data_IF_604903203342
#
_entry.id   IF_604903203342
#
_cell.length_a   1.000
_cell.length_b   1.000
_cell.length_c   1.000
_cell.angle_alpha   90.00
_cell.angle_beta   90.00
_cell.angle_gamma   90.00
#
_symmetry.space_group_name_H-M   'P 1'
#
loop_
_entity.id
_entity.type
_entity.pdbx_description
1 polymer ?
#
# COMPACT_ATOMS: atom_id res chain seq x y z
N UNK A 1 -0.50 16.42 3.93
CA UNK A 1 -1.92 16.09 4.84
C UNK A 1 -1.99 15.12 6.23
N UNK A 2 -2.73 14.94 6.65
CA UNK A 2 -1.90 14.27 8.85
C UNK A 2 -2.08 12.98 8.20
N UNK A 3 -0.91 11.91 8.35
CA UNK A 3 -0.97 10.43 7.99
C UNK A 3 -2.17 9.71 9.28
N UNK A 4 -2.42 8.59 8.84
CA UNK A 4 -3.16 7.65 9.36
C UNK A 4 -2.38 6.68 11.16
N UNK A 5 -1.17 6.92 10.52
CA UNK A 5 -0.21 5.96 11.31
C UNK A 5 1.10 7.18 11.64
N UNK A 6 1.95 6.82 12.62
CA UNK A 6 3.24 7.49 12.98
C UNK A 6 4.52 6.52 12.38
N UNK A 7 5.40 6.50 12.22
CA UNK A 7 6.78 5.30 11.58
C UNK A 7 7.07 4.58 12.91
N UNK A 8 6.54 4.74 13.91
CA UNK A 8 6.82 3.86 15.51
C UNK A 8 5.85 2.70 15.47
N UNK A 9 4.44 3.39 14.65
CA UNK A 9 3.73 1.81 14.25
C UNK A 9 4.31 0.96 12.92
N UNK A 10 5.19 1.47 12.71
CA UNK A 10 5.56 0.87 11.36
C UNK A 10 6.82 -0.41 12.02
N UNK A 11 7.33 0.45 12.97
CA UNK A 11 8.90 -0.62 14.12
C UNK A 11 7.75 -1.59 14.94
N UNK A 12 6.37 -1.65 15.27
CA UNK A 12 6.15 -2.75 15.70
C UNK A 12 6.09 -3.82 15.53
N UNK A 13 6.72 -4.83 16.13
CA UNK A 13 7.11 -5.60 16.53
C UNK A 13 8.03 -6.72 15.59
N UNK A 14 9.28 -5.44 14.78
CA UNK A 14 10.25 -5.90 13.84
C UNK A 14 11.49 -4.86 14.34
N UNK A 15 12.22 -4.78 13.78
CA UNK A 15 13.48 -4.35 13.84
C UNK A 15 13.08 -2.61 13.91
N UNK A 16 13.40 -1.60 14.73
CA UNK A 16 13.57 -0.60 14.94
C UNK A 16 14.44 0.14 13.39
N UNK A 17 13.52 1.11 12.89
CA UNK A 17 13.84 1.99 11.51
C UNK A 17 15.01 2.69 12.49
N UNK A 18 16.06 3.17 11.09
CA UNK A 18 17.08 3.76 11.49
C UNK A 18 16.19 5.84 10.94
N UNK A 19 17.18 6.77 11.13
CA UNK A 19 16.73 7.74 10.87
C UNK A 19 15.95 8.18 9.88
N UNK A 20 16.84 8.07 8.93
CA UNK A 20 16.79 7.87 7.65
C UNK A 20 15.27 7.26 6.84
N UNK A 21 15.32 6.32 7.26
CA UNK A 21 13.80 4.85 7.12
C UNK A 21 12.93 5.56 7.77
N UNK A 22 13.05 6.55 9.44
CA UNK A 22 12.07 7.07 10.11
C UNK A 22 11.45 8.62 9.31
N UNK A 23 11.96 9.21 8.46
CA UNK A 23 11.78 9.98 7.56
C UNK A 23 11.35 9.61 6.24
N UNK A 24 11.76 8.57 5.43
CA UNK A 24 11.10 7.79 4.70
C UNK A 24 9.92 7.77 4.75
N UNK A 25 9.66 6.83 5.88
CA UNK A 25 8.26 6.06 6.19
C UNK A 25 7.33 7.31 6.30
N UNK A 26 7.58 8.07 7.21
CA UNK A 26 6.47 9.44 6.89
C UNK A 26 6.51 10.20 5.81
N UNK A 27 7.08 9.93 4.72
CA UNK A 27 6.56 10.45 3.59
C UNK A 27 5.50 9.59 2.72
N UNK A 28 6.17 8.33 3.00
CA UNK A 28 4.80 7.05 2.68
C UNK A 28 3.77 7.19 3.29
N UNK A 29 3.82 7.30 4.14
CA UNK A 29 2.49 7.40 5.21
C UNK A 29 1.61 8.53 4.73
N UNK A 30 2.32 9.75 4.71
CA UNK A 30 1.64 11.02 3.88
C UNK A 30 1.10 10.87 3.04
N UNK A 31 1.82 10.14 1.82
CA UNK A 31 1.22 9.94 0.46
C UNK A 31 0.27 8.65 0.45
N UNK A 32 0.23 7.94 1.28
CA UNK A 32 -0.91 6.49 1.08
C UNK A 32 -2.10 7.49 2.27
N UNK A 33 -1.81 8.75 2.85
CA UNK A 33 -2.51 9.18 3.69
C UNK A 33 -3.63 10.00 2.34
N UNK A 34 -3.23 10.55 1.74
CA UNK A 34 -3.19 11.24 0.19
C UNK A 34 -4.10 10.38 -0.19
N UNK A 35 -3.66 9.43 -0.90
CA UNK A 35 -4.22 8.17 -1.62
C UNK A 35 -5.66 7.80 -1.37
N UNK A 36 -5.95 7.79 0.35
CA UNK A 36 -7.14 6.74 0.48
C UNK A 36 -8.20 8.06 0.32
N UNK A 37 -7.69 9.26 0.58
CA UNK A 37 -8.51 10.00 1.07
C UNK A 37 -8.86 11.28 -0.40
N UNK A 38 -7.95 10.45 -1.09
CA UNK A 38 -8.61 10.93 -2.39
C UNK A 38 -9.79 10.12 -2.94
N UNK A 39 -9.96 9.06 -2.44
CA UNK A 39 -10.91 8.01 -3.00
C UNK A 39 -12.10 7.75 -2.39
N UNK A 40 -11.59 8.24 -0.80
CA UNK A 40 -12.56 8.17 0.17
C UNK A 40 -12.71 9.72 1.16
N UNK A 41 -13.14 11.03 0.66
CA UNK A 41 -13.09 12.07 1.14
C UNK A 41 -13.69 11.96 2.65
N UNK A 42 -14.33 11.07 3.06
CA UNK A 42 -15.31 11.32 4.22
C UNK A 42 -14.67 10.29 5.01
N UNK A 43 -13.41 9.77 4.97
CA UNK A 43 -13.04 8.78 5.99
C UNK A 43 -12.47 9.67 7.45
N UNK A 44 -12.87 9.04 8.62
CA UNK A 44 -13.02 9.64 9.85
C UNK A 44 -11.03 9.38 10.07
N UNK A 45 -10.35 10.56 10.40
CA UNK A 45 -9.00 10.80 10.75
C UNK A 45 -8.07 9.67 11.40
N UNK A 46 -9.04 9.12 12.61
CA UNK A 46 -8.85 8.31 13.38
C UNK A 46 -9.28 6.85 13.01
N UNK A 47 -9.68 6.28 11.79
CA UNK A 47 -10.24 5.13 11.12
C UNK A 47 -8.89 4.14 11.52
N UNK A 48 -9.81 3.05 11.76
CA UNK A 48 -8.74 1.62 12.25
C UNK A 48 -8.53 1.05 11.36
N UNK A 49 -8.83 1.10 9.88
CA UNK A 49 -8.65 0.26 8.88
C UNK A 49 -7.95 1.14 7.90
N UNK A 50 -8.57 2.59 8.13
CA UNK A 50 -7.14 3.23 7.28
C UNK A 50 -6.08 3.06 7.90
N UNK A 51 -5.62 3.12 9.39
CA UNK A 51 -4.26 2.98 9.67
C UNK A 51 -4.02 1.92 9.53
N UNK A 52 -4.37 0.54 9.36
CA UNK A 52 -4.06 -0.40 9.53
C UNK A 52 -3.06 -0.69 7.75
N UNK A 53 -3.82 -0.04 6.93
CA UNK A 53 -3.94 -0.60 5.52
C UNK A 53 -2.61 1.00 5.16
N UNK A 54 -2.61 1.56 5.91
CA UNK A 54 -1.36 2.44 5.62
C UNK A 54 -0.15 1.88 6.27
N UNK A 55 -0.48 1.15 7.43
CA UNK A 55 0.97 0.08 7.65
C UNK A 55 1.73 -0.64 7.16
N UNK A 56 0.29 -1.35 6.58
CA UNK A 56 0.86 -2.48 5.13
C UNK A 56 1.27 -2.21 4.74
N UNK A 57 0.87 -1.29 3.29
CA UNK A 57 1.09 -0.56 2.17
C UNK A 57 2.37 -0.48 2.64
N UNK A 58 3.02 0.72 3.25
CA UNK A 58 4.37 0.96 3.48
C UNK A 58 5.62 0.11 4.09
N UNK A 59 4.84 -1.16 4.89
CA UNK A 59 5.71 -1.99 5.21
C UNK A 59 5.91 -2.65 3.95
N UNK A 60 5.34 -2.82 3.41
CA UNK A 60 5.27 -3.82 1.83
C UNK A 60 6.46 -2.40 0.77
N UNK A 61 6.29 -1.16 0.94
CA UNK A 61 7.08 -0.13 -0.08
C UNK A 61 8.56 -0.60 0.49
N UNK A 62 8.56 -0.24 1.74
CA UNK A 62 9.98 -0.18 2.40
C UNK A 62 10.68 -1.57 2.04
N UNK A 63 10.09 -3.09 2.11
CA UNK A 63 11.15 -4.08 1.93
C UNK A 63 11.19 -3.88 0.56
N UNK A 64 10.27 -3.71 -0.14
CA UNK A 64 10.60 -4.21 -1.91
C UNK A 64 11.43 -2.87 -2.56
N UNK A 65 11.83 -1.40 -1.75
CA UNK A 65 13.08 -0.87 -2.25
C UNK A 65 13.81 -1.22 -3.01
N UNK A 66 15.00 -2.16 -1.82
CA UNK A 66 15.84 -2.49 -3.37
C UNK A 66 15.68 -3.28 -4.39
N UNK A 67 14.29 -3.42 -4.69
CA UNK A 67 14.59 -4.58 -5.65
C UNK A 67 13.26 -3.64 -6.65
N UNK A 68 13.44 -2.14 -6.73
CA UNK A 68 12.60 -1.23 -7.56
C UNK A 68 12.78 -1.41 -9.37
N UNK A 69 12.43 -2.00 -9.52
CA UNK A 69 12.53 -2.11 -11.10
C UNK A 69 13.02 -3.45 -11.98
N UNK A 70 13.24 -4.47 -10.94
CA UNK A 70 13.30 -5.87 -11.06
C UNK A 70 11.67 -6.38 -10.75
N UNK A 71 11.78 -7.31 -11.67
CA UNK A 71 10.67 -8.33 -11.82
C UNK A 71 10.82 -9.64 -11.31
N UNK A 72 11.89 -10.31 -11.11
CA UNK A 72 12.22 -11.15 -10.55
C UNK A 72 13.59 -10.90 -10.04
N UNK A 73 14.32 -11.41 -8.73
CA UNK A 73 15.09 -11.58 -7.98
C UNK A 73 15.96 -12.84 -7.80
N UNK A 74 17.06 -13.24 -7.60
CA UNK A 74 17.47 -14.26 -7.22
C UNK A 74 19.28 -13.95 -6.40
N UNK A 75 19.33 -14.13 -5.53
CA UNK A 75 20.47 -13.54 -4.47
C UNK A 75 20.90 -14.62 -3.84
N UNK A 76 22.11 -15.06 -4.46
CA UNK A 76 22.84 -16.39 -3.45
C UNK A 76 24.03 -16.28 -2.93
N UNK A 77 23.99 -15.56 -1.57
CA UNK A 77 25.21 -15.73 -0.22
C UNK A 77 25.64 -16.62 0.02
N UNK A 78 26.94 -17.36 -0.57
CA UNK A 78 27.26 -18.67 0.10
C UNK A 78 26.50 -20.06 -0.08
N UNK A 79 26.07 -20.25 0.47
CA UNK A 79 25.17 -21.54 0.52
C UNK A 79 23.59 -21.32 0.24
N UNK A 80 23.20 -19.93 0.67
CA UNK A 80 21.91 -19.79 1.03
C UNK A 80 21.27 -19.04 -0.34
N UNK A 81 20.63 -19.52 -0.99
CA UNK A 81 19.53 -18.51 -1.92
C UNK A 81 18.33 -18.07 -1.54
N UNK A 82 17.94 -16.90 -1.77
CA UNK A 82 16.81 -15.58 -1.78
C UNK A 82 16.38 -15.52 -3.14
N UNK A 83 15.44 -16.07 -3.42
CA UNK A 83 14.63 -15.77 -4.80
C UNK A 83 13.24 -15.29 -4.76
N UNK A 84 12.84 -14.71 -5.73
CA UNK A 84 11.53 -14.06 -5.26
C UNK A 84 11.09 -13.31 -6.77
N UNK A 85 9.75 -13.37 -7.18
CA UNK A 85 8.67 -12.73 -8.33
C UNK A 85 8.31 -11.79 -7.56
N UNK A 86 8.14 -10.67 -8.31
CA UNK A 86 7.64 -9.26 -8.05
C UNK A 86 6.36 -9.21 -8.80
N UNK A 87 5.04 -8.88 -8.01
CA UNK A 87 3.73 -8.79 -8.76
C UNK A 87 3.57 -8.04 -8.94
N UNK A 88 4.06 -6.40 -9.31
CA UNK A 88 3.98 -5.23 -9.46
C UNK A 88 5.78 -4.50 -9.53
N UNK A 89 6.45 -4.56 -10.51
CA UNK A 89 7.67 -3.87 -10.56
C UNK A 89 6.98 -2.83 -10.61
N UNK A 90 7.74 -1.51 -9.44
CA UNK A 90 8.23 -0.77 -9.84
C UNK A 90 7.16 0.45 -9.31
N UNK A 91 5.94 -0.06 -8.84
CA UNK A 91 5.18 0.56 -8.18
C UNK A 91 5.57 0.82 -6.49
N UNK A 92 5.51 2.12 -6.32
CA UNK A 92 5.74 2.18 -4.74
C UNK A 92 4.76 1.89 -3.62
N UNK A 93 3.75 2.04 -3.90
CA UNK A 93 2.33 1.87 -2.77
C UNK A 93 1.25 1.02 -3.80
N UNK A 94 1.37 -0.28 -3.11
CA UNK A 94 0.31 -1.29 -3.93
C UNK A 94 -0.89 -1.25 -3.11
N UNK A 95 -1.74 -0.52 -3.26
CA UNK A 95 -3.31 -0.97 -2.80
C UNK A 95 -3.98 -2.22 -3.19
N UNK A 96 -3.88 -3.61 -2.65
CA UNK A 96 -4.33 -4.56 -3.09
C UNK A 96 -6.27 -4.70 -3.30
N UNK A 97 -6.64 -5.23 -3.80
CA UNK A 97 -8.34 -5.10 -3.83
C UNK A 97 -8.80 -5.29 -2.28
N UNK A 98 -7.98 -6.48 -1.19
CA UNK A 98 -8.33 -6.49 -0.12
C UNK A 98 -8.21 -5.15 0.65
N UNK A 99 -7.19 -4.34 0.73
CA UNK A 99 -7.03 -3.21 1.05
C UNK A 99 -8.50 -2.34 0.52
N UNK A 100 -8.98 -2.29 -0.51
CA UNK A 100 -10.00 -1.37 -1.02
C UNK A 100 -11.47 -1.98 -0.24
N UNK A 101 -11.22 -3.51 -0.11
CA UNK A 101 -12.01 -3.87 0.34
C UNK A 101 -12.17 -3.33 2.02
N UNK A 102 -11.37 -3.33 2.78
CA UNK A 102 -11.14 -3.18 4.18
C UNK A 102 -11.57 -1.72 4.40
N UNK A 103 -11.53 -0.89 3.30
CA UNK A 103 -11.26 0.84 3.19
C UNK A 103 -13.11 0.98 2.77
N UNK A 104 -13.92 0.24 2.61
CA UNK A 104 -15.41 0.17 1.47
C UNK A 104 -14.82 1.55 0.38
N UNK A 105 -13.57 1.43 -0.30
CA UNK A 105 -13.81 1.67 -2.01
C UNK A 105 -13.77 0.88 -2.67
N UNK A 106 -15.03 1.15 -3.50
CA UNK A 106 -15.31 0.30 -4.28
C UNK A 106 -14.29 0.16 -5.28
N UNK A 107 -13.87 -1.42 -5.93
CA UNK A 107 -12.67 -1.85 -6.59
C UNK A 107 -13.11 -2.59 -8.06
N UNK A 108 -14.48 -2.87 -7.91
CA UNK A 108 -15.01 -3.37 -9.16
C UNK A 108 -16.53 -2.80 -9.84
N UNK A 109 -16.35 -2.51 -11.05
CA UNK A 109 -17.20 -1.73 -11.73
C UNK A 109 -18.30 -2.90 -11.59
N UNK A 110 -19.65 -2.39 -11.33
CA UNK A 110 -20.92 -2.43 -10.55
C UNK A 110 -21.26 -3.12 -12.37
N UNK A 111 -22.37 -3.61 -12.49
CA UNK A 111 -22.90 -4.11 -13.72
C UNK A 111 -23.46 -2.44 -14.07
N UNK A 112 -23.95 -2.16 -15.49
CA UNK A 112 -24.13 -1.20 -15.88
C UNK A 112 -25.00 -1.51 -17.16
N UNK A 113 -26.11 -1.42 -16.93
CA UNK A 113 -26.91 -1.74 -18.01
C UNK A 113 -27.45 -0.31 -18.99
N UNK A 114 -26.80 -0.39 -20.19
CA UNK A 114 -27.38 0.61 -20.94
C UNK A 114 -28.57 0.37 -22.26
N UNK A 115 -29.75 -0.28 -21.62
CA UNK A 115 -30.96 -0.25 -22.42
C UNK A 115 -30.65 1.31 -22.74
N UNK A 116 -30.76 1.27 -24.22
CA UNK A 116 -31.72 2.12 -25.09
C UNK A 116 -32.80 2.26 -24.75
N UNK A 117 -33.39 3.66 -25.17
CA UNK A 117 -35.00 3.85 -25.28
C UNK A 117 -35.71 3.26 -26.46
N UNK A 118 -36.45 2.41 -25.98
CA UNK A 118 -37.22 1.67 -26.98
C UNK A 118 -36.65 -0.01 -27.51
N UNK A 119 -35.74 -0.56 -26.77
CA UNK A 119 -35.10 -2.27 -27.05
C UNK A 119 -36.06 -2.90 -25.51
N UNK A 120 -37.25 -2.95 -25.92
CA UNK A 120 -38.13 -3.79 -24.83
C UNK A 120 -38.63 -4.83 -25.33
#
# INVERSE_FOLDING_TARGET
>A
MAAFAIPEDIALGGRPLTEAQTVEAQLLLDAAASWIRDRKPDIAPDDPNAKLVSIQVVKAALVSEPYLGLSSYSKTVGEVTRSGTLAHPGQFLVFTDFHKELLGIPFRAGPAWSFKVGDY
#
